data_IF_046541828411
#
_entry.id   IF_046541828411
#
_cell.length_a   1.000
_cell.length_b   1.000
_cell.length_c   1.000
_cell.angle_alpha   90.00
_cell.angle_beta   90.00
_cell.angle_gamma   90.00
#
_symmetry.space_group_name_H-M   'P 1'
#
loop_
_entity.id
_entity.type
_entity.pdbx_description
1 polymer ?
#
# COMPACT_ATOMS: atom_id res chain seq x y z
N UNK A 1 30.33 -1.57 -11.81
CA UNK A 1 28.82 -2.22 -11.44
C UNK A 1 28.01 -1.40 -12.09
N UNK A 2 26.83 -2.62 -12.47
CA UNK A 2 25.72 -2.08 -13.00
C UNK A 2 24.47 -3.54 -13.14
N UNK A 3 23.27 -2.82 -12.29
CA UNK A 3 21.98 -3.67 -12.27
C UNK A 3 21.16 -3.66 -13.68
N UNK A 4 21.33 -5.26 -14.08
CA UNK A 4 20.60 -5.64 -15.02
C UNK A 4 19.29 -5.35 -14.82
N UNK A 5 19.10 -4.48 -15.16
CA UNK A 5 17.05 -4.24 -14.89
C UNK A 5 16.40 -4.56 -16.48
N UNK A 6 14.81 -5.30 -16.44
CA UNK A 6 14.46 -5.97 -17.86
C UNK A 6 14.15 -4.55 -18.87
N UNK A 7 14.10 -4.81 -19.50
CA UNK A 7 13.40 -3.50 -20.84
C UNK A 7 12.25 -3.22 -20.65
N UNK A 8 11.83 -4.45 -19.88
CA UNK A 8 9.91 -4.05 -19.93
C UNK A 8 9.63 -3.76 -18.45
N UNK A 9 10.43 -3.37 -17.55
CA UNK A 9 10.36 -2.92 -16.51
C UNK A 9 10.51 -1.07 -16.39
N UNK A 10 9.52 -0.43 -16.24
CA UNK A 10 9.59 0.93 -15.66
C UNK A 10 10.77 1.56 -15.16
N UNK A 11 11.58 2.45 -15.53
CA UNK A 11 12.84 2.95 -15.41
C UNK A 11 13.00 4.35 -14.95
N UNK A 12 13.01 4.78 -14.11
CA UNK A 12 13.31 5.88 -13.34
C UNK A 12 12.77 6.26 -11.79
N UNK A 13 13.37 7.40 -10.83
CA UNK A 13 12.63 7.58 -10.04
C UNK A 13 11.48 7.28 -9.33
N UNK A 14 10.41 7.18 -10.24
CA UNK A 14 9.06 6.73 -9.91
C UNK A 14 8.78 5.40 -9.87
N UNK A 15 10.10 4.39 -10.27
CA UNK A 15 9.99 3.08 -9.94
C UNK A 15 10.42 2.49 -8.44
N UNK A 16 12.05 3.31 -8.52
CA UNK A 16 12.34 3.44 -7.12
C UNK A 16 11.33 3.37 -6.09
N UNK A 17 10.60 4.48 -6.17
CA UNK A 17 9.87 5.51 -5.35
C UNK A 17 8.67 3.64 -4.21
N UNK A 18 7.83 3.67 -5.98
CA UNK A 18 6.92 2.70 -6.08
C UNK A 18 7.75 1.57 -5.52
N UNK A 19 8.51 0.62 -5.49
CA UNK A 19 9.60 -0.12 -4.71
C UNK A 19 9.57 -0.17 -3.17
N UNK A 20 10.52 1.18 -2.90
CA UNK A 20 10.21 1.57 -1.78
C UNK A 20 9.15 1.52 -0.85
N UNK A 21 8.12 2.51 -1.36
CA UNK A 21 6.57 2.10 -0.55
C UNK A 21 6.31 0.68 -0.41
N UNK A 22 6.61 -0.48 -1.67
CA UNK A 22 5.49 -1.80 -1.39
C UNK A 22 6.56 -1.91 -0.80
N UNK A 23 7.95 -1.90 -0.75
CA UNK A 23 8.53 -2.62 0.57
C UNK A 23 8.13 -2.18 1.83
N UNK A 24 7.83 -1.02 2.36
CA UNK A 24 7.83 -0.93 3.55
C UNK A 24 6.06 -1.42 3.82
N UNK A 25 5.77 -1.37 3.03
CA UNK A 25 4.51 -1.82 3.51
C UNK A 25 3.95 -3.19 3.94
N UNK A 26 4.95 -4.01 2.78
CA UNK A 26 5.07 -5.06 3.10
C UNK A 26 5.99 -5.69 4.32
N UNK A 27 6.29 -4.97 4.65
CA UNK A 27 7.30 -4.94 6.14
C UNK A 27 6.67 -4.55 7.30
N UNK A 28 5.07 -4.31 7.11
CA UNK A 28 4.22 -3.46 8.02
C UNK A 28 4.39 -2.39 8.98
N UNK A 29 5.12 -1.49 8.07
CA UNK A 29 5.74 -0.28 8.32
C UNK A 29 4.05 0.56 7.98
N UNK A 30 3.87 1.39 9.37
CA UNK A 30 2.30 2.17 9.07
C UNK A 30 2.67 3.24 7.94
N UNK A 31 1.77 3.30 7.63
CA UNK A 31 0.98 3.98 6.48
C UNK A 31 1.70 5.63 6.78
N UNK A 32 1.29 6.63 7.54
CA UNK A 32 1.89 7.58 8.23
C UNK A 32 3.28 7.57 8.26
N UNK A 33 4.50 7.01 8.31
CA UNK A 33 5.63 6.61 8.52
C UNK A 33 5.96 6.92 6.93
N UNK A 34 5.08 5.57 5.91
CA UNK A 34 5.55 6.11 4.16
C UNK A 34 5.57 6.80 3.91
N UNK A 35 4.64 7.48 4.12
CA UNK A 35 4.01 9.02 3.75
C UNK A 35 5.14 9.82 4.07
N UNK A 36 5.54 10.27 4.79
CA UNK A 36 7.02 10.83 5.65
C UNK A 36 7.93 10.77 5.25
N UNK A 37 8.29 9.35 4.89
CA UNK A 37 9.64 9.23 3.85
C UNK A 37 9.47 9.17 2.58
N UNK A 38 8.68 9.05 1.96
CA UNK A 38 8.30 9.26 0.58
C UNK A 38 7.83 11.10 0.68
N UNK A 39 7.92 11.59 1.33
CA UNK A 39 7.43 13.05 0.84
C UNK A 39 6.15 13.54 1.35
N UNK A 40 5.67 13.94 2.26
CA UNK A 40 3.92 14.04 2.72
C UNK A 40 3.07 14.07 0.89
N UNK A 41 3.07 13.05 1.10
CA UNK A 41 2.04 12.14 -0.40
C UNK A 41 0.57 12.24 -0.02
N UNK A 42 0.04 13.21 -0.45
CA UNK A 42 -1.22 13.38 -0.46
C UNK A 42 -1.91 11.79 -0.25
N UNK A 43 -3.27 11.42 0.58
CA UNK A 43 -4.22 10.39 0.59
C UNK A 43 -4.07 9.48 -0.82
N UNK A 44 -3.74 10.16 -2.01
CA UNK A 44 -3.96 9.73 -3.74
C UNK A 44 -2.62 8.60 -3.44
N UNK A 45 -1.90 8.94 -3.12
CA UNK A 45 -0.98 7.61 -3.04
C UNK A 45 -1.12 6.61 -2.17
N UNK A 46 -1.11 6.89 -0.81
CA UNK A 46 -1.78 6.08 -0.02
C UNK A 46 -2.63 5.60 -0.31
N UNK A 47 -3.37 5.16 -1.38
CA UNK A 47 -4.43 4.97 -2.18
C UNK A 47 -4.10 3.87 -3.15
N UNK A 48 -2.84 4.26 -3.52
CA UNK A 48 -2.45 3.27 -4.29
C UNK A 48 -1.74 2.53 -3.98
N UNK A 49 -1.37 2.24 -2.25
CA UNK A 49 -0.05 1.71 -1.59
C UNK A 49 -1.41 0.90 -1.07
N UNK A 50 -2.64 1.03 -0.65
CA UNK A 50 -3.58 0.08 0.35
C UNK A 50 -3.89 -1.19 -0.45
N UNK A 51 -3.73 -0.34 -2.51
CA UNK A 51 -4.23 -1.13 -3.37
C UNK A 51 -3.74 -2.76 -3.41
N UNK A 52 -2.45 -2.21 -2.83
CA UNK A 52 -1.07 -3.66 -2.59
C UNK A 52 -1.48 -4.65 -1.68
N UNK A 53 -1.78 -4.04 -0.12
CA UNK A 53 -2.12 -5.34 0.25
C UNK A 53 -3.44 -5.32 0.57
N UNK A 54 -4.21 -5.66 -0.24
CA UNK A 54 -5.77 -6.30 -0.09
C UNK A 54 -5.39 -7.24 0.74
N UNK A 55 -4.74 -8.13 1.08
CA UNK A 55 -4.46 -9.67 1.76
C UNK A 55 -4.99 -8.66 3.52
N UNK A 56 -3.89 -7.66 3.81
CA UNK A 56 -4.26 -7.08 5.17
C UNK A 56 -5.77 -6.15 4.85
N UNK A 57 -6.00 -5.66 4.30
CA UNK A 57 -7.73 -5.30 4.09
C UNK A 57 -8.60 -5.75 3.82
N UNK A 58 -8.59 -7.72 3.41
CA UNK A 58 -9.55 -8.51 3.97
C UNK A 58 -9.62 -8.58 5.64
N UNK A 59 -8.67 -8.15 6.42
CA UNK A 59 -9.08 -8.80 7.82
C UNK A 59 -9.30 -7.49 8.59
N UNK A 60 -9.29 -6.17 8.00
CA UNK A 60 -9.81 -5.02 8.14
C UNK A 60 -11.47 -5.07 7.70
N UNK A 61 -11.86 -6.05 6.95
CA UNK A 61 -13.22 -6.20 5.97
C UNK A 61 -14.42 -6.51 7.01
N UNK A 62 -15.64 -5.69 7.51
CA UNK A 62 -16.43 -5.43 8.34
C UNK A 62 -17.26 -7.13 7.27
N UNK A 63 -17.40 -8.00 8.51
CA UNK A 63 -18.49 -8.88 7.97
C UNK A 63 -19.73 -8.35 8.18
N UNK A 64 -20.54 -8.14 6.84
CA UNK A 64 -21.69 -7.97 6.81
C UNK A 64 -22.86 -8.57 7.36
N UNK A 65 -22.93 -9.67 7.79
CA UNK A 65 -23.77 -10.38 7.92
C UNK A 65 -23.87 -9.86 9.64
N UNK A 66 -22.85 -9.64 10.76
CA UNK A 66 -22.87 -9.60 12.20
C UNK A 66 -23.17 -8.07 12.22
N UNK A 67 -22.73 -6.92 11.35
CA UNK A 67 -23.33 -5.75 11.05
C UNK A 67 -24.80 -5.64 10.92
N UNK A 68 -25.13 -6.49 9.72
CA UNK A 68 -26.85 -6.46 9.97
C UNK A 68 -27.66 -6.88 11.12
N UNK A 69 -27.19 -8.25 11.57
CA UNK A 69 -27.86 -8.42 12.99
C UNK A 69 -27.63 -7.54 14.31
N UNK A 70 -26.94 -6.59 14.40
CA UNK A 70 -27.06 -5.62 15.39
C UNK A 70 -27.96 -4.19 15.30
N UNK A 71 -27.97 -4.20 13.58
CA UNK A 71 -28.97 -3.04 13.09
C UNK A 71 -30.32 -3.54 13.45
N UNK A 72 -30.52 -5.10 13.64
CA UNK A 72 -32.00 -5.06 13.90
C UNK A 72 -32.66 -6.04 15.18
N UNK A 73 -31.73 -5.44 15.85
CA UNK A 73 -31.85 -5.53 17.40
C UNK A 73 -32.07 -4.44 17.98
#
# INVERSE_FOLDING_TARGET
>A
AGVIIPREVPKGVHSLRHTLASTMLSNDVPLPVISSVLGHLTSKATNLYLHIDTRRLRECALDPEVFLNHANA
#
